data_IF_555284889193
#
_entry.id   IF_555284889193
#
_cell.length_a   1.000
_cell.length_b   1.000
_cell.length_c   1.000
_cell.angle_alpha   90.00
_cell.angle_beta   90.00
_cell.angle_gamma   90.00
#
_symmetry.space_group_name_H-M   'P 1'
#
loop_
_entity.id
_entity.type
_entity.pdbx_description
1 polymer ?
#
# COMPACT_ATOMS: atom_id res chain seq x y z
N UNK A 1 -39.44 -2.82 8.34
CA UNK A 1 -38.04 -2.26 10.18
C UNK A 1 -36.81 -2.61 9.31
N UNK A 2 -36.31 -0.87 9.04
CA UNK A 2 -35.30 -1.38 8.03
C UNK A 2 -34.26 -2.07 8.35
N UNK A 3 -34.06 -2.32 7.29
CA UNK A 3 -32.36 -3.23 6.97
C UNK A 3 -31.41 -2.03 6.57
N UNK A 4 -30.42 -1.34 7.58
CA UNK A 4 -29.53 -0.92 7.46
C UNK A 4 -28.25 -1.74 8.10
N UNK A 5 -28.24 -2.51 7.05
CA UNK A 5 -26.47 -2.90 7.44
C UNK A 5 -25.97 -2.09 6.88
N UNK A 6 -24.58 -1.82 7.89
CA UNK A 6 -23.23 -1.45 7.72
C UNK A 6 -22.70 -1.49 6.89
N UNK A 7 -22.82 -0.07 6.44
CA UNK A 7 -21.86 0.81 4.84
C UNK A 7 -20.54 0.66 5.33
N UNK A 8 -19.36 -0.26 5.20
CA UNK A 8 -18.00 -0.29 5.66
C UNK A 8 -17.64 1.28 5.81
N UNK A 9 -17.08 1.58 6.96
CA UNK A 9 -16.63 3.41 6.86
C UNK A 9 -15.10 3.30 7.57
N UNK A 10 -14.08 2.74 6.40
CA UNK A 10 -13.23 2.75 6.64
C UNK A 10 -12.07 4.28 6.07
N UNK A 11 -11.54 4.82 6.73
CA UNK A 11 -10.83 6.06 6.46
C UNK A 11 -9.24 6.03 6.11
N UNK A 12 -9.23 7.00 5.13
CA UNK A 12 -7.88 6.69 4.62
C UNK A 12 -6.40 6.62 5.71
N UNK A 13 -6.82 6.98 6.68
CA UNK A 13 -5.53 7.12 7.48
C UNK A 13 -5.62 5.81 8.51
N UNK A 14 -6.40 4.97 8.26
CA UNK A 14 -6.69 3.90 9.02
C UNK A 14 -6.10 2.69 8.19
N UNK A 15 -5.54 3.36 6.94
CA UNK A 15 -5.10 1.48 5.76
C UNK A 15 -3.88 1.06 6.73
N UNK A 16 -2.88 2.33 6.71
CA UNK A 16 -1.31 1.19 7.08
C UNK A 16 -1.17 1.05 8.36
N UNK A 17 -2.56 1.27 9.08
CA UNK A 17 -2.35 1.37 10.73
C UNK A 17 -1.42 2.17 11.70
N UNK A 18 -0.58 3.04 10.71
CA UNK A 18 0.72 3.71 11.57
C UNK A 18 -0.37 4.94 12.07
N UNK A 19 0.02 5.59 13.28
CA UNK A 19 -0.31 6.61 13.76
C UNK A 19 -0.11 7.66 12.94
N UNK A 20 -1.27 8.96 12.95
CA UNK A 20 -1.21 10.27 11.96
C UNK A 20 -0.56 10.90 12.63
N UNK A 21 0.70 11.52 12.75
CA UNK A 21 1.44 12.55 13.60
C UNK A 21 0.79 14.01 12.36
N UNK A 22 -0.13 13.89 11.52
CA UNK A 22 -0.32 15.40 10.66
C UNK A 22 -1.28 16.66 11.24
N UNK A 23 -1.85 16.00 13.01
CA UNK A 23 -2.83 16.40 13.36
C UNK A 23 -3.96 17.63 12.67
N UNK A 24 -4.06 16.88 11.51
CA UNK A 24 -5.24 17.39 10.43
C UNK A 24 -6.55 16.88 10.69
N UNK A 25 -7.83 17.35 11.26
CA UNK A 25 -9.05 16.99 11.19
C UNK A 25 -9.56 16.38 9.91
N UNK A 26 -8.57 16.27 8.93
CA UNK A 26 -9.76 16.18 7.54
C UNK A 26 -9.38 14.54 7.24
N UNK A 27 -10.47 14.24 7.82
CA UNK A 27 -10.28 12.52 7.80
C UNK A 27 -11.04 12.12 6.19
N UNK A 28 -10.02 11.96 5.45
CA UNK A 28 -10.75 12.00 3.87
C UNK A 28 -10.83 10.08 3.76
N UNK A 29 -12.49 9.90 3.47
CA UNK A 29 -13.24 8.12 3.47
C UNK A 29 -12.98 7.85 2.41
N UNK A 30 -12.47 6.66 2.41
CA UNK A 30 -12.74 5.89 1.30
C UNK A 30 -13.43 5.54 0.45
N UNK A 31 -13.53 6.13 -0.66
CA UNK A 31 -14.94 5.45 -1.78
C UNK A 31 -14.38 4.89 -2.86
N UNK A 32 -15.86 3.97 -3.09
CA UNK A 32 -15.41 3.38 -4.15
C UNK A 32 -15.55 4.33 -5.96
N UNK A 33 -15.09 3.58 -6.55
CA UNK A 33 -14.04 2.13 -7.05
C UNK A 33 -12.80 2.95 -5.76
N UNK A 34 -12.06 1.77 -5.33
CA UNK A 34 -10.46 2.52 -4.88
C UNK A 34 -9.65 2.10 -5.62
N UNK A 35 -9.72 2.60 -6.59
CA UNK A 35 -9.01 2.21 -7.62
C UNK A 35 -9.57 3.06 -9.08
N UNK A 36 -9.27 4.50 -9.76
CA UNK A 36 -9.71 4.58 -10.93
C UNK A 36 -9.71 3.86 -12.13
N UNK A 37 -10.60 4.08 -12.82
CA UNK A 37 -10.34 3.29 -14.25
C UNK A 37 -9.46 3.82 -15.12
N UNK A 38 -9.37 5.04 -15.08
CA UNK A 38 -8.08 5.05 -15.46
C UNK A 38 -6.81 4.71 -15.63
N UNK A 39 -6.54 3.90 -14.54
CA UNK A 39 -5.44 3.65 -13.87
C UNK A 39 -5.15 1.73 -14.67
N UNK A 40 -6.28 1.49 -15.40
CA UNK A 40 -6.29 0.20 -16.12
C UNK A 40 -6.04 -1.20 -15.14
N UNK A 41 -6.39 -0.90 -14.22
CA UNK A 41 -6.35 -1.70 -12.92
C UNK A 41 -7.52 -2.03 -12.33
N UNK A 42 -8.07 -3.55 -12.29
CA UNK A 42 -9.27 -4.06 -12.48
C UNK A 42 -9.27 -4.19 -10.71
N UNK A 43 -10.33 -4.19 -10.22
CA UNK A 43 -10.40 -4.62 -8.37
C UNK A 43 -9.58 -6.20 -7.73
N UNK A 44 -9.67 -7.16 -9.34
CA UNK A 44 -8.61 -8.33 -8.96
C UNK A 44 -7.36 -7.86 -9.24
N UNK A 45 -6.55 -6.59 -8.99
CA UNK A 45 -5.53 -6.18 -9.30
C UNK A 45 -4.62 -6.84 -10.19
N UNK A 46 -5.04 -7.00 -11.38
CA UNK A 46 -4.84 -7.09 -12.66
C UNK A 46 -5.15 -5.93 -13.81
N UNK A 47 -4.19 -6.26 -14.64
CA UNK A 47 -4.34 -5.24 -15.86
C UNK A 47 -5.65 -5.72 -16.54
N UNK A 48 -6.10 -4.35 -16.95
CA UNK A 48 -7.18 -4.79 -17.95
C UNK A 48 -6.81 -5.41 -19.47
N UNK A 49 -7.31 -6.52 -19.88
CA UNK A 49 -7.06 -7.18 -20.94
C UNK A 49 -6.96 -6.14 -22.55
N UNK A 50 -7.30 -4.53 -22.00
CA UNK A 50 -7.05 -4.14 -23.16
C UNK A 50 -5.83 -3.79 -23.54
N UNK A 51 -5.66 -4.07 -24.82
CA UNK A 51 -4.33 -3.81 -25.56
C UNK A 51 -3.72 -2.73 -25.88
N UNK A 52 -4.08 -1.84 -24.49
CA UNK A 52 -3.37 0.01 -24.81
C UNK A 52 -2.10 -0.27 -24.09
N UNK A 53 -0.91 -0.42 -25.46
CA UNK A 53 0.11 -0.05 -25.57
C UNK A 53 -0.16 1.11 -25.40
N UNK A 54 -0.88 2.13 -24.16
CA UNK A 54 -0.64 3.26 -23.71
C UNK A 54 0.42 3.99 -23.51
N UNK A 55 1.03 4.17 -24.61
CA UNK A 55 2.54 4.93 -24.52
C UNK A 55 2.19 6.41 -24.38
N UNK A 56 1.63 7.02 -22.76
CA UNK A 56 0.88 7.79 -22.84
C UNK A 56 2.37 8.96 -23.41
N UNK A 57 1.94 9.75 -24.59
CA UNK A 57 2.80 10.91 -24.85
C UNK A 57 2.62 11.54 -24.18
N UNK A 58 3.73 13.23 -24.12
CA UNK A 58 4.12 13.89 -23.34
C UNK A 58 1.99 14.99 -23.21
N UNK A 59 2.08 14.79 -24.26
CA UNK A 59 0.53 15.75 -24.42
C UNK A 59 -0.54 14.76 -23.76
N UNK A 60 -0.65 13.47 -23.50
CA UNK A 60 -1.44 12.84 -23.06
C UNK A 60 -1.27 12.86 -21.28
N UNK A 61 0.09 13.00 -21.25
CA UNK A 61 -0.09 13.03 -19.35
C UNK A 61 -0.50 14.61 -18.81
N UNK A 62 -0.38 15.17 -19.95
CA UNK A 62 -0.38 16.65 -19.58
C UNK A 62 -2.19 16.37 -19.38
N UNK A 63 -2.36 15.55 -19.94
CA UNK A 63 -4.67 15.06 -20.07
C UNK A 63 -4.69 15.05 -19.02
N UNK A 64 -3.80 14.43 -18.07
CA UNK A 64 -4.17 13.50 -16.14
C UNK A 64 -4.44 15.07 -15.49
N UNK A 65 -5.40 15.54 -15.90
CA UNK A 65 -5.52 16.41 -14.86
C UNK A 65 -6.21 15.78 -13.61
N UNK A 66 -5.71 16.16 -12.16
CA UNK A 66 -5.81 16.62 -11.05
C UNK A 66 -7.56 16.09 -10.95
N UNK A 67 -7.95 15.20 -9.89
CA UNK A 67 -9.41 15.23 -9.84
C UNK A 67 -9.48 16.51 -9.11
N UNK A 68 -11.07 17.38 -9.30
CA UNK A 68 -11.09 18.32 -9.50
C UNK A 68 -10.75 18.52 -7.29
N UNK A 69 -11.09 17.41 -6.22
CA UNK A 69 -10.70 17.05 -5.50
C UNK A 69 -9.51 17.90 -5.26
N UNK A 70 -8.29 17.86 -5.73
CA UNK A 70 -6.72 17.57 -5.33
C UNK A 70 -6.57 19.32 -6.48
N UNK A 71 -7.33 19.53 -7.01
CA UNK A 71 -7.24 21.15 -7.42
C UNK A 71 -8.37 22.06 -6.40
N UNK A 72 -9.04 21.85 -5.40
CA UNK A 72 -9.00 22.65 -4.41
C UNK A 72 -8.51 22.54 -3.52
N UNK A 73 -7.73 23.86 -3.07
CA UNK A 73 -6.60 24.61 -2.08
C UNK A 73 -7.72 24.18 -0.31
N UNK A 74 -6.81 23.16 0.23
CA UNK A 74 -7.71 23.16 1.67
C UNK A 74 -7.88 24.09 2.19
N UNK A 75 -8.76 25.15 3.00
CA UNK A 75 -9.48 26.51 3.10
C UNK A 75 -7.51 26.56 4.48
N UNK A 76 -7.18 26.12 5.07
CA UNK A 76 -6.14 25.58 6.21
C UNK A 76 -5.00 25.86 5.38
N UNK A 77 -4.48 25.72 4.31
CA UNK A 77 -3.18 26.08 3.70
C UNK A 77 -2.38 27.00 3.69
N UNK A 78 -1.27 27.48 4.72
CA UNK A 78 -0.32 28.49 4.86
C UNK A 78 0.59 28.96 3.51
N UNK A 79 0.09 30.29 2.99
CA UNK A 79 0.86 30.40 1.92
C UNK A 79 1.64 30.80 2.34
N UNK A 80 2.62 30.38 1.23
CA UNK A 80 4.36 30.72 1.10
C UNK A 80 4.90 31.75 0.00
N UNK A 81 5.02 32.83 0.39
CA UNK A 81 5.04 33.84 -0.40
C UNK A 81 6.22 33.42 -1.74
N UNK A 82 6.05 33.51 -2.82
CA UNK A 82 6.56 33.27 -3.81
C UNK A 82 5.90 31.87 -4.70
N UNK A 83 4.86 31.48 -4.33
CA UNK A 83 3.99 29.81 -4.98
C UNK A 83 3.25 30.44 -5.49
N UNK A 84 2.99 30.44 -6.85
CA UNK A 84 1.88 31.06 -7.62
C UNK A 84 0.77 30.15 -7.90
N UNK A 85 -0.63 30.03 -7.68
CA UNK A 85 -1.54 29.00 -7.41
C UNK A 85 -2.61 29.55 -8.57
N UNK A 86 -1.65 29.40 -9.77
CA UNK A 86 -2.35 29.52 -11.09
C UNK A 86 -2.88 28.62 -11.66
N UNK A 87 -4.44 28.27 -11.45
CA UNK A 87 -5.28 27.41 -11.82
C UNK A 87 -5.64 27.52 -13.37
N UNK A 88 -5.47 26.59 -14.14
CA UNK A 88 -5.31 26.53 -15.64
C UNK A 88 -6.73 27.07 -16.32
N UNK A 89 -6.98 28.10 -16.93
CA UNK A 89 -8.03 28.76 -17.25
C UNK A 89 -9.62 27.91 -17.90
N UNK A 90 -10.51 28.62 -17.62
CA UNK A 90 -11.78 28.00 -18.21
C UNK A 90 -11.78 27.70 -19.53
N UNK A 91 -12.99 26.75 -20.00
CA UNK A 91 -13.97 26.68 -21.03
C UNK A 91 -14.10 25.72 -21.27
N UNK A 92 -15.42 25.21 -21.47
CA UNK A 92 -15.99 23.77 -22.79
C UNK A 92 -15.81 22.45 -22.05
N UNK A 93 -17.25 22.38 -21.55
CA UNK A 93 -18.95 21.37 -22.32
C UNK A 93 -18.13 20.17 -22.45
N UNK A 94 -18.85 18.99 -21.72
CA UNK A 94 -20.06 18.21 -21.92
C UNK A 94 -19.69 17.03 -22.23
N UNK A 95 -20.47 15.42 -21.91
CA UNK A 95 -20.80 14.41 -22.35
C UNK A 95 -19.50 13.06 -21.56
N UNK A 96 -19.94 12.67 -20.60
CA UNK A 96 -19.87 11.35 -20.08
C UNK A 96 -20.28 10.82 -19.69
N UNK A 97 -21.65 10.43 -20.06
CA UNK A 97 -22.71 9.55 -19.72
C UNK A 97 -22.27 8.34 -20.25
N UNK A 98 -21.32 7.34 -19.48
CA UNK A 98 -20.98 6.42 -19.95
C UNK A 98 -20.40 5.42 -18.96
N UNK A 99 -20.51 4.95 -17.73
CA UNK A 99 -20.23 3.45 -17.08
C UNK A 99 -21.13 3.48 -16.37
N UNK A 100 -22.11 2.90 -16.36
CA UNK A 100 -23.42 2.22 -15.51
C UNK A 100 -23.54 0.66 -15.74
N UNK A 101 -22.42 0.18 -16.10
CA UNK A 101 -22.05 -1.19 -16.40
C UNK A 101 -21.11 -1.90 -15.50
N UNK A 102 -21.77 -2.64 -14.74
CA UNK A 102 -20.68 -3.21 -13.58
C UNK A 102 -20.67 -3.51 -12.57
N UNK A 103 -21.77 -3.65 -11.75
CA UNK A 103 -22.48 -3.91 -10.28
C UNK A 103 -21.40 -5.05 -10.28
N UNK A 104 -19.81 -4.73 -9.72
CA UNK A 104 -19.62 -6.00 -8.78
C UNK A 104 -18.65 -5.44 -7.70
N UNK A 105 -18.51 -5.99 -6.33
CA UNK A 105 -18.34 -5.03 -5.17
C UNK A 105 -17.18 -3.81 -5.37
N UNK A 106 -17.37 -2.53 -5.40
CA UNK A 106 -16.60 -1.72 -6.08
C UNK A 106 -15.86 -1.23 -4.82
N UNK A 107 -15.86 -2.07 -3.68
CA UNK A 107 -15.28 -1.71 -2.30
C UNK A 107 -14.11 -2.93 -1.66
N UNK A 108 -14.15 -3.87 -2.65
CA UNK A 108 -13.13 -4.63 -2.02
C UNK A 108 -12.09 -4.48 -3.10
N UNK A 109 -10.92 -4.83 -2.85
CA UNK A 109 -9.43 -5.22 -3.88
C UNK A 109 -8.99 -6.23 -3.64
N UNK A 110 -8.77 -7.21 -4.34
CA UNK A 110 -8.55 -9.02 -4.56
C UNK A 110 -7.54 -9.26 -5.06
N UNK A 111 -6.18 -9.97 -4.73
CA UNK A 111 -5.42 -10.30 -5.97
C UNK A 111 -5.18 -12.12 -5.93
N UNK A 112 -4.30 -12.33 -7.10
CA UNK A 112 -4.76 -13.88 -7.24
C UNK A 112 -3.06 -14.58 -6.90
N UNK A 113 -2.17 -13.97 -6.25
CA UNK A 113 -0.95 -14.39 -5.18
C UNK A 113 -1.23 -15.03 -4.10
N UNK A 114 -0.55 -15.89 -3.90
CA UNK A 114 -0.38 -16.49 -2.81
C UNK A 114 0.73 -16.40 -1.90
N UNK A 115 0.91 -15.07 -0.83
CA UNK A 115 1.82 -14.78 -0.66
C UNK A 115 1.45 -15.28 0.98
N UNK A 116 2.83 -15.37 1.50
CA UNK A 116 2.79 -15.99 3.17
C UNK A 116 4.36 -15.00 3.79
N UNK A 117 3.88 -14.00 4.32
CA UNK A 117 5.48 -13.14 5.22
C UNK A 117 6.47 -14.28 5.69
N UNK A 118 7.42 -14.20 5.70
CA UNK A 118 9.02 -14.58 6.67
C UNK A 118 8.71 -14.38 7.80
N UNK A 119 8.52 -13.55 8.53
CA UNK A 119 8.10 -13.19 9.46
C UNK A 119 7.25 -13.00 10.37
N UNK A 120 6.33 -13.67 11.21
CA UNK A 120 5.50 -13.59 12.19
C UNK A 120 4.91 -12.40 12.65
N UNK A 121 6.25 -11.36 12.60
CA UNK A 121 5.82 -10.05 13.67
C UNK A 121 5.61 -10.39 15.11
N UNK A 122 5.95 -11.15 15.34
CA UNK A 122 5.94 -11.82 16.83
C UNK A 122 6.84 -12.81 17.15
N UNK A 123 8.19 -12.21 18.79
CA UNK A 123 9.42 -13.37 18.55
C UNK A 123 8.78 -14.26 19.04
N UNK A 124 9.64 -15.36 18.65
CA UNK A 124 9.05 -16.79 19.39
C UNK A 124 8.76 -17.25 20.56
N UNK A 125 9.91 -16.56 21.27
CA UNK A 125 10.13 -16.94 22.57
C UNK A 125 9.36 -15.98 23.79
N UNK A 126 8.56 -14.63 23.28
CA UNK A 126 8.53 -13.87 24.66
C UNK A 126 7.17 -13.25 24.29
N UNK A 127 6.36 -13.53 22.95
CA UNK A 127 5.70 -12.92 22.57
C UNK A 127 5.72 -11.18 22.42
N UNK A 128 6.47 -11.15 21.98
CA UNK A 128 7.25 -9.48 21.99
C UNK A 128 7.33 -9.53 20.54
N UNK A 129 6.51 -7.90 19.99
CA UNK A 129 6.58 -7.63 18.27
C UNK A 129 7.97 -7.38 18.06
N UNK A 130 8.28 -7.90 16.95
CA UNK A 130 9.21 -7.48 15.97
C UNK A 130 9.01 -6.16 15.47
N UNK A 131 10.66 -5.89 15.33
CA UNK A 131 10.47 -4.32 15.03
C UNK A 131 11.67 -4.45 13.94
N UNK A 132 10.99 -3.87 12.74
CA UNK A 132 11.68 -3.50 11.32
C UNK A 132 12.52 -1.92 11.16
N UNK A 133 12.22 -1.06 12.02
CA UNK A 133 12.56 -0.02 11.94
C UNK A 133 12.32 0.74 13.87
N UNK A 134 13.18 1.23 13.78
CA UNK A 134 12.95 2.47 15.13
C UNK A 134 13.71 3.90 15.12
N UNK A 135 12.75 4.68 14.99
CA UNK A 135 12.92 5.94 15.27
C UNK A 135 12.46 6.80 16.54
N UNK A 136 12.97 7.87 16.56
CA UNK A 136 12.72 8.55 18.11
C UNK A 136 11.66 8.66 18.88
N UNK A 137 10.55 7.72 18.28
CA UNK A 137 9.70 7.82 19.05
C UNK A 137 8.73 6.13 19.34
N UNK A 138 8.67 5.95 18.38
CA UNK A 138 8.52 4.14 18.50
C UNK A 138 8.74 3.43 17.42
N UNK A 139 8.55 1.96 17.79
CA UNK A 139 9.29 0.87 17.30
C UNK A 139 8.38 0.25 15.80
N UNK A 140 8.60 -0.14 14.43
CA UNK A 140 7.80 -0.68 14.17
C UNK A 140 8.22 -1.48 12.64
N UNK A 141 6.90 -2.55 12.53
CA UNK A 141 7.51 -3.51 11.37
C UNK A 141 6.27 -2.60 10.08
N UNK A 142 7.42 -2.74 9.44
CA UNK A 142 6.85 -1.61 8.30
C UNK A 142 7.30 -2.59 6.85
N UNK A 143 8.66 -3.33 6.95
CA UNK A 143 9.48 -4.02 6.59
C UNK A 143 9.17 -5.48 6.17
N UNK A 144 8.76 -5.97 4.64
CA UNK A 144 8.47 -7.64 4.52
C UNK A 144 9.24 -8.10 3.58
N UNK A 145 9.08 -9.64 3.45
CA UNK A 145 9.62 -10.60 2.63
C UNK A 145 8.23 -11.31 2.71
N UNK A 146 7.59 -10.86 1.25
CA UNK A 146 6.36 -11.94 0.55
C UNK A 146 6.87 -12.99 -0.03
N UNK A 147 6.41 -14.20 0.19
CA UNK A 147 7.03 -15.29 -1.10
C UNK A 147 5.75 -16.05 -0.86
N UNK A 148 5.86 -16.76 -1.85
CA UNK A 148 4.58 -18.60 -2.30
C UNK A 148 5.18 -19.77 -1.97
N UNK A 149 3.92 -20.28 -0.75
CA UNK A 149 4.90 -21.50 -0.18
C UNK A 149 4.74 -22.39 -1.00
N UNK A 150 5.07 -23.73 -1.54
CA UNK A 150 5.29 -24.61 -1.41
C UNK A 150 3.75 -25.72 -0.49
N UNK A 151 2.81 -25.63 -1.27
CA UNK A 151 1.78 -26.23 -1.16
C UNK A 151 1.29 -27.72 -1.27
N UNK A 152 0.72 -28.77 -0.76
CA UNK A 152 0.63 -30.25 -1.34
C UNK A 152 0.08 -30.19 -2.68
N UNK A 153 -0.51 -29.48 -2.86
CA UNK A 153 -1.21 -29.28 -4.83
C UNK A 153 -0.19 -29.34 -5.80
N UNK A 154 -0.38 -29.82 -6.73
CA UNK A 154 0.55 -30.25 -7.72
C UNK A 154 0.31 -28.83 -8.68
N UNK A 155 0.36 -27.62 -8.39
CA UNK A 155 0.55 -26.60 -9.75
C UNK A 155 1.68 -26.48 -9.81
N UNK A 156 1.91 -26.28 -11.32
CA UNK A 156 3.33 -26.01 -11.97
C UNK A 156 3.84 -24.89 -11.45
N UNK A 157 3.69 -23.95 -10.59
CA UNK A 157 4.59 -22.81 -10.24
C UNK A 157 5.87 -23.16 -9.69
N UNK A 158 7.06 -22.40 -10.17
CA UNK A 158 8.11 -22.54 -9.19
C UNK A 158 7.45 -22.07 -7.72
N UNK A 159 8.17 -22.79 -6.73
CA UNK A 159 7.38 -22.69 -5.67
C UNK A 159 8.52 -22.61 -4.68
N UNK A 160 8.55 -21.65 -3.72
CA UNK A 160 9.76 -21.76 -2.30
C UNK A 160 9.19 -22.60 -1.00
N UNK A 161 10.20 -23.17 -0.45
CA UNK A 161 10.39 -23.48 0.64
C UNK A 161 11.20 -22.75 1.85
N UNK A 162 10.83 -22.03 2.46
CA UNK A 162 11.58 -21.49 3.68
C UNK A 162 12.50 -22.26 4.28
N UNK A 163 13.57 -21.75 4.10
CA UNK A 163 14.80 -22.78 4.69
C UNK A 163 15.07 -22.09 6.00
N UNK A 164 15.64 -20.96 6.24
CA UNK A 164 15.83 -20.01 7.43
C UNK A 164 15.66 -18.41 6.98
N UNK A 165 15.73 -17.70 8.04
CA UNK A 165 15.57 -16.47 8.19
C UNK A 165 16.92 -15.62 9.35
N UNK A 166 17.23 -14.50 9.09
CA UNK A 166 17.59 -13.41 10.21
C UNK A 166 16.53 -13.31 11.19
N UNK A 167 16.22 -13.67 12.68
CA UNK A 167 15.31 -13.25 13.37
C UNK A 167 15.84 -11.64 13.62
N UNK A 168 14.31 -11.31 14.02
CA UNK A 168 14.59 -9.53 14.29
C UNK A 168 14.35 -9.48 15.51
N UNK A 169 14.60 -8.35 16.24
CA UNK A 169 15.19 -7.43 17.38
C UNK A 169 13.66 -7.24 17.94
N UNK A 170 13.03 -7.54 19.21
CA UNK A 170 12.49 -6.54 19.74
C UNK A 170 12.57 -5.20 20.31
N UNK A 171 12.01 -4.34 20.13
CA UNK A 171 12.17 -2.50 20.27
C UNK A 171 13.00 -2.32 21.66
N UNK A 172 12.86 -3.40 22.93
CA UNK A 172 13.51 -2.89 24.19
C UNK A 172 14.73 -3.30 24.15
N UNK A 173 15.57 -4.51 22.71
CA UNK A 173 16.36 -5.07 22.67
C UNK A 173 17.06 -3.52 22.15
N UNK A 174 16.62 -2.85 20.89
CA UNK A 174 17.48 -1.89 20.45
C UNK A 174 17.72 -0.53 20.90
N UNK A 175 16.74 -0.53 21.95
CA UNK A 175 16.73 0.74 22.65
C UNK A 175 18.13 0.46 23.93
N UNK A 176 17.85 -0.89 24.58
CA UNK A 176 19.26 -0.96 25.15
C UNK A 176 20.56 -0.86 24.33
N UNK A 177 20.61 -0.83 23.05
CA UNK A 177 21.52 -0.70 22.07
C UNK A 177 21.79 0.81 21.35
N UNK A 178 21.16 1.66 22.42
CA UNK A 178 21.14 3.19 21.51
C UNK A 178 20.47 3.32 20.41
N UNK A 179 19.29 2.83 20.15
CA UNK A 179 18.46 2.61 19.49
C UNK A 179 18.48 2.64 17.93
N UNK A 180 17.81 2.98 17.17
CA UNK A 180 18.97 2.93 15.32
C UNK A 180 18.43 4.51 15.19
N UNK A 181 19.41 5.05 14.03
CA UNK A 181 21.21 4.24 13.78
C UNK A 181 21.93 4.44 14.86
N UNK A 182 22.68 3.75 14.85
CA UNK A 182 24.50 3.86 16.24
C UNK A 182 25.37 2.97 15.88
N UNK A 183 25.97 2.91 16.55
CA UNK A 183 27.40 2.52 15.83
C UNK A 183 27.63 1.35 14.91
N UNK A 184 26.51 0.36 15.50
CA UNK A 184 26.48 -1.45 14.75
C UNK A 184 25.62 -0.89 13.65
N UNK A 185 24.76 -0.62 13.42
CA UNK A 185 23.93 -0.30 12.60
C UNK A 185 23.64 1.15 12.11
N UNK A 186 23.98 1.34 10.73
CA UNK A 186 23.90 2.37 10.40
C UNK A 186 22.65 2.53 9.49
N UNK A 187 21.61 2.25 9.87
CA UNK A 187 20.37 2.08 9.02
C UNK A 187 19.58 2.20 10.48
N UNK A 188 18.38 3.51 10.43
CA UNK A 188 17.26 3.31 11.33
C UNK A 188 16.49 2.00 11.09
N UNK A 189 16.37 1.31 10.22
CA UNK A 189 15.81 -0.16 9.51
C UNK A 189 16.84 -1.45 9.50
N UNK A 190 16.82 -2.26 10.31
CA UNK A 190 16.98 -4.13 10.22
C UNK A 190 16.96 -4.34 8.77
N UNK A 191 18.00 -4.94 8.66
CA UNK A 191 17.98 -6.20 7.42
C UNK A 191 17.54 -6.96 7.33
N UNK A 192 16.39 -7.03 6.49
CA UNK A 192 15.10 -8.62 6.30
C UNK A 192 16.07 -9.62 5.89
N UNK A 193 16.06 -10.90 5.93
CA UNK A 193 17.25 -11.84 5.39
C UNK A 193 16.42 -13.37 5.35
N UNK A 194 16.39 -13.98 4.37
CA UNK A 194 15.62 -15.08 4.16
C UNK A 194 16.38 -15.88 3.08
N UNK A 195 16.35 -17.33 3.70
CA UNK A 195 16.38 -18.15 2.44
C UNK A 195 15.61 -18.94 1.87
N UNK A 196 15.30 -19.08 0.34
CA UNK A 196 14.63 -19.92 0.24
C UNK A 196 15.03 -21.13 -0.48
N UNK A 197 14.75 -22.46 -0.60
CA UNK A 197 15.15 -23.57 -1.23
C UNK A 197 13.93 -23.70 -2.41
N UNK A 198 13.99 -23.29 -3.85
CA UNK A 198 13.29 -23.49 -4.77
C UNK A 198 13.38 -25.06 -5.43
N UNK A 199 12.04 -25.49 -5.29
CA UNK A 199 11.51 -26.87 -6.12
C UNK A 199 11.09 -26.93 -7.59
N UNK A 200 12.71 -27.26 -8.23
CA UNK A 200 12.51 -27.30 -9.83
C UNK A 200 11.86 -28.64 -10.39
N UNK A 201 11.17 -29.50 -9.76
CA UNK A 201 11.03 -30.16 -10.15
C UNK A 201 10.23 -30.31 -11.54
N UNK A 202 10.83 -30.59 -12.51
CA UNK A 202 10.41 -30.33 -14.42
C UNK A 202 9.87 -31.51 -14.52
N UNK A 203 8.74 -31.90 -14.20
CA UNK A 203 8.28 -32.83 -14.83
C UNK A 203 7.53 -32.40 -16.70
#
# INVERSE_FOLDING_TARGET
VSNNAGRNRFHVQQVSGQEDLSYKPSCHRLSAPLLPGSLGITDSCQYTSVNRKCRYSHDFMLQLRFCPAACSRPPDLVLIPGVTDLGPGQTLTQNHSAFLTGLKCRDILQHQLNLESVYKHVCPDVDRPEVTTLHSEVGATVDYIFYTPKRTCASHQKRLKLTGYLSLLPEDVLWSMNGLPNQIFPSDHLSLLARFQLDLNTS
#
